data_IF_460047850889
#
_entry.id   IF_460047850889
#
_cell.length_a   1.000
_cell.length_b   1.000
_cell.length_c   1.000
_cell.angle_alpha   90.00
_cell.angle_beta   90.00
_cell.angle_gamma   90.00
#
_symmetry.space_group_name_H-M   'P 1'
#
loop_
_entity.id
_entity.type
_entity.pdbx_description
1 polymer ?
#
# COMPACT_ATOMS: atom_id res chain seq x y z
N UNK A 1 13.24 -28.97 3.09
CA UNK A 1 13.44 -27.52 2.70
C UNK A 1 12.18 -26.59 2.09
N UNK A 2 12.49 -25.74 2.54
CA UNK A 2 10.90 -24.94 2.03
C UNK A 2 11.48 -23.96 0.69
N UNK A 3 10.76 -23.73 -0.05
CA UNK A 3 10.90 -22.83 -1.64
C UNK A 3 10.33 -21.42 -0.80
N UNK A 4 11.12 -20.05 -0.51
CA UNK A 4 10.52 -19.02 -0.37
C UNK A 4 9.78 -18.37 -1.84
N UNK A 5 8.73 -18.35 -1.74
CA UNK A 5 7.89 -17.47 -2.68
C UNK A 5 8.20 -16.03 -3.23
N UNK A 6 9.06 -15.74 -4.28
CA UNK A 6 8.66 -14.21 -4.03
C UNK A 6 8.37 -13.34 -4.26
N UNK A 7 8.50 -12.23 -3.41
CA UNK A 7 7.66 -11.34 -2.89
C UNK A 7 6.64 -10.89 -4.08
N UNK A 8 5.72 -10.57 -3.66
CA UNK A 8 4.59 -10.23 -4.79
C UNK A 8 4.41 -8.27 -4.75
N UNK A 9 4.36 -8.07 -5.53
CA UNK A 9 4.16 -6.32 -5.97
C UNK A 9 2.35 -6.37 -5.39
N UNK A 10 2.12 -5.68 -4.98
CA UNK A 10 0.81 -5.39 -4.43
C UNK A 10 0.45 -4.21 -4.25
N UNK A 11 -0.38 -3.55 -5.04
CA UNK A 11 -0.82 -1.90 -4.66
C UNK A 11 -2.29 -2.14 -3.68
N UNK A 12 -2.60 -1.42 -2.93
CA UNK A 12 -3.38 -1.09 -1.77
C UNK A 12 -4.39 0.06 -2.47
N UNK A 13 -5.53 0.57 -2.55
CA UNK A 13 -5.97 1.41 -3.24
C UNK A 13 -6.94 1.81 -2.07
N UNK A 14 -6.61 2.66 -1.23
CA UNK A 14 -7.31 2.90 0.10
C UNK A 14 -6.59 3.35 1.11
N UNK A 15 -5.98 4.80 1.45
CA UNK A 15 -5.39 4.86 2.71
C UNK A 15 -6.18 5.01 3.96
N UNK A 16 -7.39 4.47 4.25
CA UNK A 16 -7.72 4.69 5.31
C UNK A 16 -7.42 3.72 6.32
N UNK A 17 -7.83 3.41 7.66
CA UNK A 17 -7.03 2.70 8.57
C UNK A 17 -7.30 1.34 8.33
N UNK A 18 -7.96 0.91 7.42
CA UNK A 18 -8.11 -0.84 7.02
C UNK A 18 -6.91 -1.05 6.22
N UNK A 19 -7.01 0.07 5.07
CA UNK A 19 -5.89 0.08 4.22
C UNK A 19 -4.47 0.01 4.24
N UNK A 20 -4.38 0.88 5.22
CA UNK A 20 -2.92 1.58 5.97
C UNK A 20 -2.51 -0.01 6.81
N UNK A 21 -3.35 -0.73 7.16
CA UNK A 21 -2.84 -1.75 8.44
C UNK A 21 -2.80 -3.07 7.79
N UNK A 22 -4.08 -3.22 6.67
CA UNK A 22 -3.38 -4.28 5.43
C UNK A 22 -2.09 -3.96 4.85
N UNK A 23 -1.64 -2.95 4.52
CA UNK A 23 -0.14 -2.43 3.72
C UNK A 23 0.98 -2.51 4.64
N UNK A 24 1.16 -1.99 5.65
CA UNK A 24 1.88 -2.42 6.87
C UNK A 24 2.04 -3.95 7.06
N UNK A 25 1.41 -4.66 7.06
CA UNK A 25 1.25 -6.04 7.44
C UNK A 25 1.89 -6.71 6.03
N UNK A 26 1.46 -6.38 5.11
CA UNK A 26 1.87 -6.83 3.48
C UNK A 26 3.63 -6.55 3.36
N UNK A 27 3.75 -5.31 3.95
CA UNK A 27 5.10 -4.59 2.95
C UNK A 27 6.45 -5.29 3.81
N UNK A 28 5.62 -6.19 5.23
CA UNK A 28 6.56 -7.02 5.43
C UNK A 28 8.06 -8.18 4.98
N UNK A 29 6.38 -8.83 3.47
CA UNK A 29 7.00 -9.89 3.40
C UNK A 29 7.04 -9.50 1.65
N UNK A 30 6.18 -8.16 1.00
CA UNK A 30 6.35 -7.77 -0.51
C UNK A 30 6.52 -6.31 -0.72
N UNK A 31 6.63 -6.44 -1.89
CA UNK A 31 6.88 -4.87 -2.50
C UNK A 31 5.13 -4.35 -2.36
N UNK A 32 4.90 -3.13 -1.65
CA UNK A 32 3.40 -2.49 -1.54
C UNK A 32 3.51 -1.09 -1.81
N UNK A 33 2.76 -0.91 -2.39
CA UNK A 33 2.37 0.70 -3.01
C UNK A 33 1.05 1.43 -2.33
N UNK A 34 0.88 2.04 -1.19
CA UNK A 34 -0.32 2.57 -0.67
C UNK A 34 -0.54 3.51 -1.25
N UNK A 35 -2.09 3.67 -1.65
CA UNK A 35 -2.36 4.83 -2.67
C UNK A 35 -3.33 5.48 -2.28
N UNK A 36 -4.02 6.62 -1.49
CA UNK A 36 -4.79 7.42 -1.21
C UNK A 36 -4.93 8.26 -2.20
N UNK A 37 -6.12 8.77 -1.85
CA UNK A 37 -6.67 9.85 -3.18
C UNK A 37 -6.31 11.50 -3.07
N UNK A 38 -6.04 11.83 -1.69
CA UNK A 38 -5.66 13.03 -1.29
C UNK A 38 -4.51 13.31 -1.08
N UNK A 39 -3.55 13.97 -2.14
CA UNK A 39 -2.15 14.39 -2.53
C UNK A 39 -1.87 14.63 -1.06
N UNK A 40 -2.06 16.15 -0.19
CA UNK A 40 -1.66 16.25 0.98
C UNK A 40 -2.03 15.60 2.02
N UNK A 41 -2.74 14.18 2.38
CA UNK A 41 -2.67 13.87 3.39
C UNK A 41 -1.72 12.48 3.04
N UNK A 42 -1.19 12.22 1.88
CA UNK A 42 -0.40 11.20 1.28
C UNK A 42 1.02 11.72 1.87
N UNK A 43 1.36 13.31 1.57
CA UNK A 43 2.22 13.92 1.67
C UNK A 43 2.81 13.66 2.91
N UNK A 44 1.86 14.11 3.80
CA UNK A 44 1.95 13.98 5.43
C UNK A 44 2.41 12.36 5.56
N UNK A 45 1.42 11.21 5.17
CA UNK A 45 1.66 9.75 5.60
C UNK A 45 3.45 9.75 5.41
N UNK A 46 3.58 10.15 3.88
CA UNK A 46 5.26 9.79 3.55
C UNK A 46 5.97 10.08 4.60
N UNK A 47 6.00 12.14 4.51
CA UNK A 47 6.93 12.36 5.66
C UNK A 47 6.82 11.65 7.05
N UNK A 48 5.63 11.77 7.62
CA UNK A 48 5.36 10.91 8.98
C UNK A 48 6.12 9.52 9.14
N UNK A 49 5.74 8.83 7.73
CA UNK A 49 5.95 7.58 7.85
C UNK A 49 4.99 7.01 9.11
N UNK A 50 3.91 7.80 8.88
CA UNK A 50 2.89 6.94 9.76
C UNK A 50 1.55 7.90 9.32
N UNK A 51 0.34 7.28 9.12
CA UNK A 51 -0.97 7.53 9.02
C UNK A 51 -1.29 8.33 10.16
N UNK A 52 -1.24 9.63 10.45
CA UNK A 52 -1.50 10.10 11.76
C UNK A 52 -3.17 10.40 11.67
N UNK A 53 -3.89 10.03 10.37
CA UNK A 53 -5.10 10.62 10.67
C UNK A 53 -6.28 9.27 10.76
N UNK A 54 -5.29 8.02 10.10
CA UNK A 54 -6.57 6.63 10.16
C UNK A 54 -5.87 5.77 11.14
N UNK A 55 -4.12 5.82 11.14
CA UNK A 55 -3.89 4.49 12.35
C UNK A 55 -2.74 5.32 12.60
N UNK A 56 -2.98 6.33 14.01
CA UNK A 56 -1.26 6.67 14.53
C UNK A 56 -1.41 5.22 15.39
N UNK A 57 -0.02 5.95 15.72
CA UNK A 57 0.85 4.77 16.38
C UNK A 57 1.40 3.79 15.50
N UNK A 58 1.15 3.44 14.42
CA UNK A 58 1.49 2.29 13.94
C UNK A 58 2.36 3.11 12.73
N UNK A 59 4.08 2.90 12.67
CA UNK A 59 4.56 2.98 11.51
C UNK A 59 4.95 2.31 10.51
N UNK A 60 5.20 2.81 9.53
CA UNK A 60 5.00 2.44 7.81
C UNK A 60 6.49 1.83 8.06
N UNK A 61 6.64 0.62 7.62
CA UNK A 61 7.73 -0.03 7.16
C UNK A 61 8.53 0.61 5.97
N UNK A 62 9.76 0.50 6.50
CA UNK A 62 10.77 1.54 5.99
C UNK A 62 10.74 1.33 3.97
N UNK A 63 10.29 0.14 3.55
CA UNK A 63 9.87 -0.42 2.22
C UNK A 63 8.40 -0.10 1.62
N UNK A 64 7.61 0.18 2.36
CA UNK A 64 6.76 0.82 2.16
C UNK A 64 6.02 1.91 1.67
N UNK A 65 6.04 2.24 0.60
CA UNK A 65 5.77 3.19 -0.25
C UNK A 65 4.45 3.78 -0.40
N UNK A 66 3.98 4.75 -0.41
CA UNK A 66 2.88 6.32 -0.28
C UNK A 66 2.89 7.15 -1.39
N UNK A 67 1.77 7.32 -1.70
CA UNK A 67 1.37 8.19 -2.80
C UNK A 67 -0.06 8.83 -3.01
N UNK A 68 -0.71 9.30 -4.10
CA UNK A 68 -1.61 9.97 -4.36
C UNK A 68 -1.85 9.90 -6.06
N UNK A 69 -1.09 9.33 -6.63
CA UNK A 69 -0.83 9.17 -7.96
C UNK A 69 -1.40 7.67 -8.69
N UNK A 70 -2.57 8.23 -8.92
CA UNK A 70 -3.14 6.76 -9.34
C UNK A 70 -2.41 6.08 -10.49
N UNK A 71 -2.18 6.41 -11.79
CA UNK A 71 -1.83 5.85 -12.52
C UNK A 71 -0.27 4.88 -12.32
N UNK A 72 0.87 6.14 -11.20
CA UNK A 72 1.63 5.15 -10.84
C UNK A 72 1.69 3.54 -9.63
N UNK A 73 0.09 3.95 -9.43
CA UNK A 73 -0.48 2.77 -8.22
C UNK A 73 -0.67 2.18 -9.42
N UNK A 74 -1.78 1.78 -10.17
CA UNK A 74 -2.14 1.00 -11.18
C UNK A 74 -0.88 0.66 -11.63
N UNK A 75 0.47 1.11 -12.25
CA UNK A 75 1.75 0.52 -13.19
C UNK A 75 2.59 -0.05 -11.94
N UNK A 76 2.38 -0.01 -11.12
CA UNK A 76 2.88 -1.13 -9.57
C UNK A 76 2.81 -2.65 -10.06
N UNK A 77 1.12 -2.74 -10.49
CA UNK A 77 0.87 -3.81 -10.48
C UNK A 77 0.72 -4.14 -12.21
N UNK A 78 0.18 -3.14 -13.34
CA UNK A 78 -0.30 -4.12 -13.88
C UNK A 78 0.80 -4.26 -14.76
N UNK A 79 1.90 -3.36 -14.72
CA UNK A 79 3.70 -3.55 -15.35
C UNK A 79 4.34 -4.94 -14.72
N UNK A 80 4.05 -5.44 -13.71
CA UNK A 80 4.72 -6.59 -12.68
C UNK A 80 4.53 -7.52 -13.98
N UNK A 81 6.09 -8.35 -13.88
CA UNK A 81 5.36 -9.98 -14.41
C UNK A 81 4.98 -10.95 -13.69
N UNK A 82 4.35 -12.17 -14.39
CA UNK A 82 3.49 -13.29 -13.67
C UNK A 82 4.38 -13.72 -12.25
N UNK A 83 5.94 -13.81 -12.49
CA UNK A 83 6.47 -14.04 -11.65
C UNK A 83 6.86 -13.15 -10.31
N UNK A 84 6.05 -11.89 -10.54
CA UNK A 84 6.10 -11.26 -9.26
C UNK A 84 4.99 -11.19 -8.54
N UNK A 85 3.46 -11.89 -9.30
CA UNK A 85 2.38 -12.40 -8.45
C UNK A 85 2.03 -10.86 -8.12
N UNK A 86 1.50 -10.02 -9.00
CA UNK A 86 0.79 -8.67 -9.04
C UNK A 86 -0.53 -8.99 -8.42
N UNK A 87 -0.61 -7.74 -7.00
CA UNK A 87 -2.11 -8.20 -6.54
C UNK A 87 -2.58 -6.79 -6.09
N UNK A 88 -4.04 -6.28 -6.17
CA UNK A 88 -4.63 -5.40 -6.23
C UNK A 88 -5.70 -5.22 -5.42
N UNK A 89 -5.54 -4.53 -4.57
CA UNK A 89 -6.50 -4.54 -3.37
C UNK A 89 -6.96 -3.55 -3.07
N UNK A 90 -8.44 -3.15 -3.12
CA UNK A 90 -9.55 -2.57 -2.72
C UNK A 90 -9.66 -2.61 -1.55
N UNK A 91 -9.40 -1.34 -0.93
CA UNK A 91 -10.07 -1.13 0.73
C UNK A 91 -10.89 0.38 1.29
N UNK A 92 -11.87 0.49 -0.29
CA UNK A 92 -12.66 1.38 0.07
C UNK A 92 -13.43 1.43 1.37
N UNK A 93 -13.94 2.02 2.36
CA UNK A 93 -14.75 1.97 3.20
C UNK A 93 -16.42 1.74 1.92
N UNK A 94 -17.15 0.63 2.73
CA UNK A 94 -18.16 -0.04 2.14
C UNK A 94 -19.35 1.58 2.01
N UNK A 95 -18.76 2.37 3.44
CA UNK A 95 -20.02 3.28 3.83
C UNK A 95 -19.61 4.78 2.97
N UNK A 96 -18.77 4.15 2.59
CA UNK A 96 -18.06 5.48 1.24
C UNK A 96 -18.57 4.97 -0.20
N UNK A 97 -19.45 4.24 -0.44
CA UNK A 97 -19.75 3.51 -1.55
C UNK A 97 -21.12 4.56 -2.17
#
# INVERSE_FOLDING_TARGET
MQEQKPPSKITVLGAGAWGTAVAIALAARHDVLLWGRNPAQMAETEAARENLHYLPGFPLPPGLRVGADFEAALAHVVDATADEAPLLILACPVAGL
#
